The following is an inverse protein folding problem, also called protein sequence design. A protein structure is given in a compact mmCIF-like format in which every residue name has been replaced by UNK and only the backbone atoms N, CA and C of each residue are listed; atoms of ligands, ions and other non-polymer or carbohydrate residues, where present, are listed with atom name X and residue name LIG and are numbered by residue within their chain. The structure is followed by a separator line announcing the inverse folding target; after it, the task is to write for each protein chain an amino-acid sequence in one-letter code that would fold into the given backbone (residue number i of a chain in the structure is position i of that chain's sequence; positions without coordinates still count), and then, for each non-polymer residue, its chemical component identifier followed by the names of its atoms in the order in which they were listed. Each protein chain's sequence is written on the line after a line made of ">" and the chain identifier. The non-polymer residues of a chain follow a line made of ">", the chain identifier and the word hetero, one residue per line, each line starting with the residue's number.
data_IF_549722865069
#
_entry.id   IF_549722865069
#
_cell.length_a   1.000
_cell.length_b   1.000
_cell.length_c   1.000
_cell.angle_alpha   90.00
_cell.angle_beta   90.00
_cell.angle_gamma   90.00
#
_symmetry.space_group_name_H-M   'P 1'
#
loop_
_entity.id
_entity.type
_entity.pdbx_description
1 polymer ?
#
# COMPACT_ATOMS: atom_id res chain seq x y z
N UNK A 1 -19.93 -12.39 -9.67
CA UNK A 1 -19.00 -13.01 -8.97
C UNK A 1 -17.76 -12.95 -9.38
N UNK A 2 -17.29 -13.09 -10.27
CA UNK A 2 -15.50 -13.03 -10.90
C UNK A 2 -15.47 -11.65 -10.85
N UNK A 3 -16.23 -10.21 -11.50
CA UNK A 3 -15.81 -9.39 -11.23
C UNK A 3 -15.94 -8.68 -9.80
N UNK A 4 -16.30 -9.00 -9.30
CA UNK A 4 -16.28 -8.53 -7.76
C UNK A 4 -15.29 -9.06 -6.96
N UNK A 5 -15.00 -10.02 -6.89
CA UNK A 5 -13.57 -10.66 -6.57
C UNK A 5 -11.87 -10.25 -7.08
N UNK A 6 -12.28 -9.93 -8.65
CA UNK A 6 -11.01 -9.01 -8.82
C UNK A 6 -10.83 -7.69 -8.26
N UNK A 7 -11.95 -6.94 -8.29
CA UNK A 7 -12.44 -5.67 -7.28
C UNK A 7 -11.60 -5.66 -6.23
N UNK A 8 -12.01 -6.76 -4.95
CA UNK A 8 -11.76 -7.14 -3.95
C UNK A 8 -9.87 -7.23 -3.72
N UNK A 9 -9.44 -8.24 -4.98
CA UNK A 9 -8.26 -8.51 -5.13
C UNK A 9 -7.05 -7.02 -5.10
N UNK A 10 -7.89 -6.32 -6.49
CA UNK A 10 -7.12 -4.97 -6.41
C UNK A 10 -7.16 -3.95 -4.90
N UNK A 11 -8.30 -4.05 -4.32
CA UNK A 11 -8.46 -3.21 -3.31
C UNK A 11 -7.82 -3.48 -1.96
N UNK A 12 -7.46 -5.08 -1.30
CA UNK A 12 -6.33 -5.52 -0.62
C UNK A 12 -4.82 -4.90 -0.86
N UNK A 13 -4.99 -5.38 -2.31
CA UNK A 13 -3.51 -4.64 -2.83
C UNK A 13 -2.88 -3.18 -2.65
N UNK A 14 -3.84 -2.16 -2.70
CA UNK A 14 -3.51 -1.09 -2.46
C UNK A 14 -3.74 -0.82 -1.24
N UNK A 15 -3.89 -1.29 -0.67
CA UNK A 15 -3.39 -1.17 1.10
C UNK A 15 -2.08 -1.28 1.60
N UNK A 16 -1.49 -2.70 0.84
CA UNK A 16 -0.81 -3.39 1.11
C UNK A 16 0.59 -3.13 0.65
N UNK A 17 0.86 -2.43 -0.76
CA UNK A 17 2.07 -1.59 -1.40
C UNK A 17 2.05 0.13 -1.22
N UNK A 18 1.34 -0.02 0.67
CA UNK A 18 1.83 1.35 0.80
C UNK A 18 3.53 0.85 1.88
N UNK A 19 4.39 0.58 0.90
CA UNK A 19 5.70 0.63 1.89
C UNK A 19 5.42 1.82 2.73
N UNK A 20 6.32 1.85 3.96
CA UNK A 20 6.08 2.85 5.27
C UNK A 20 5.97 3.91 4.71
N UNK A 21 6.86 4.52 3.53
CA UNK A 21 7.63 5.77 2.94
C UNK A 21 8.19 4.75 1.48
N UNK A 22 8.47 5.66 0.79
CA UNK A 22 9.61 5.59 -0.94
C UNK A 22 11.21 6.42 0.10
N UNK A 23 11.36 6.52 1.43
CA UNK A 23 12.28 7.01 1.53
C UNK A 23 13.42 6.23 2.58
N UNK A 24 14.56 6.55 2.51
CA UNK A 24 15.44 6.37 3.51
C UNK A 24 14.93 5.91 4.67
N UNK A 25 16.01 4.71 5.25
CA UNK A 25 15.13 3.75 6.61
C UNK A 25 15.63 4.90 7.44
N UNK A 26 14.98 4.84 8.19
CA UNK A 26 15.07 5.69 9.77
C UNK A 26 17.17 5.61 10.27
N UNK A 27 17.08 6.43 11.09
CA UNK A 27 18.43 6.27 11.25
C UNK A 27 18.75 5.07 12.44
N UNK A 28 19.88 4.49 12.80
CA UNK A 28 20.58 3.53 13.43
C UNK A 28 19.35 3.77 15.14
N UNK A 29 18.40 2.42 15.47
CA UNK A 29 17.74 2.72 16.90
C UNK A 29 16.87 3.88 16.57
N UNK A 30 16.42 3.98 16.06
CA UNK A 30 15.45 5.55 15.89
C UNK A 30 13.68 4.30 15.02
N UNK A 31 12.70 5.10 15.51
CA UNK A 31 11.84 4.51 15.29
C UNK A 31 10.43 5.33 15.14
N UNK A 32 9.60 5.02 14.60
CA UNK A 32 8.39 5.94 14.67
C UNK A 32 7.02 4.54 14.21
N UNK A 33 5.61 5.36 15.50
CA UNK A 33 5.04 4.90 15.46
C UNK A 33 3.67 5.69 14.44
N UNK A 34 1.96 4.91 14.02
CA UNK A 34 1.66 5.53 13.19
C UNK A 34 0.28 4.76 13.48
N UNK A 35 -0.60 6.32 13.42
CA UNK A 35 -2.11 5.25 13.94
C UNK A 35 -3.08 6.25 12.52
N UNK A 36 -3.80 5.93 11.78
CA UNK A 36 -4.60 6.41 10.66
C UNK A 36 -5.58 5.91 10.59
N UNK A 37 -6.43 6.41 10.05
CA UNK A 37 -7.43 5.97 8.87
C UNK A 37 -7.78 6.71 7.68
N UNK A 38 -8.00 5.33 6.41
CA UNK A 38 -8.44 5.53 5.88
C UNK A 38 -9.75 5.59 5.11
N UNK A 39 -9.68 6.34 4.06
CA UNK A 39 -11.31 6.16 3.51
C UNK A 39 -11.64 5.39 2.30
N UNK A 40 -12.60 4.68 1.74
CA UNK A 40 -12.57 4.19 0.26
C UNK A 40 -13.86 4.39 -0.19
N UNK A 41 -14.09 4.58 -1.49
CA UNK A 41 -15.28 4.58 -1.87
C UNK A 41 -15.05 4.22 -3.23
N UNK A 42 -16.12 2.94 -3.95
CA UNK A 42 -15.48 2.46 -4.89
C UNK A 42 -16.39 2.96 -5.98
N UNK A 43 -17.22 3.90 -5.72
CA UNK A 43 -18.27 4.36 -6.81
C UNK A 43 -19.88 3.70 -6.27
N UNK A 44 -20.58 4.07 -7.76
CA UNK A 44 -21.81 3.63 -7.73
C UNK A 44 -21.78 2.01 -7.11
N UNK A 45 -22.88 2.14 -5.68
CA UNK A 45 -23.08 0.51 -5.51
C UNK A 45 -22.43 -0.22 -5.15
N UNK A 46 -21.01 0.24 -5.53
CA UNK A 46 -19.61 -0.20 -4.85
C UNK A 46 -19.57 -0.16 -2.81
N UNK A 47 -18.35 -0.68 -2.36
CA UNK A 47 -18.33 -0.79 -0.97
C UNK A 47 -17.52 1.19 -0.34
N UNK A 48 -18.42 1.33 0.49
CA UNK A 48 -17.97 2.55 1.24
C UNK A 48 -17.02 2.16 2.61
N UNK A 49 -16.08 2.00 2.74
CA UNK A 49 -15.35 1.26 3.80
C UNK A 49 -14.63 2.69 4.83
N UNK A 50 -14.22 2.66 6.20
CA UNK A 50 -13.06 2.83 7.09
C UNK A 50 -12.09 1.65 7.11
N UNK A 51 -11.33 2.35 6.89
CA UNK A 51 -9.62 1.63 7.21
C UNK A 51 -9.16 2.29 8.60
N UNK A 52 -9.10 2.44 9.83
CA UNK A 52 -8.18 2.58 10.53
C UNK A 52 -7.11 1.72 10.84
N UNK A 53 -5.69 1.88 11.18
CA UNK A 53 -4.99 1.61 10.99
C UNK A 53 -3.91 1.99 12.38
N UNK A 54 -2.97 0.97 12.67
CA UNK A 54 -1.81 1.16 13.56
C UNK A 54 -0.64 0.65 12.63
N UNK A 55 0.46 1.22 12.97
CA UNK A 55 2.04 0.73 12.67
C UNK A 55 2.79 1.48 13.13
N UNK A 56 4.14 0.56 12.79
CA UNK A 56 5.36 1.08 13.62
C UNK A 56 6.44 0.08 13.46
N UNK A 57 7.49 1.08 13.19
CA UNK A 57 8.50 1.01 12.14
C UNK A 57 10.03 0.87 13.18
N UNK A 58 11.06 0.25 13.08
CA UNK A 58 12.42 0.56 13.85
C UNK A 58 13.42 0.15 13.31
N UNK A 59 14.31 0.85 13.25
CA UNK A 59 15.50 0.02 12.67
C UNK A 59 17.06 -0.15 13.80
N UNK A 60 16.42 -1.85 13.42
CA UNK A 60 16.84 -2.28 14.34
C UNK A 60 18.61 -2.71 14.85
N UNK A 61 19.30 -2.46 13.41
CA UNK A 61 20.67 -2.28 13.38
C UNK A 61 20.69 -1.67 11.98
N UNK A 62 22.22 -0.74 11.78
CA UNK A 62 22.79 0.00 10.72
C UNK A 62 21.89 -0.43 9.36
N UNK A 63 20.99 0.17 8.86
CA UNK A 63 20.65 0.08 7.33
C UNK A 63 19.56 -0.78 7.62
N UNK A 64 19.56 -1.61 8.52
CA UNK A 64 17.99 -2.30 8.67
C UNK A 64 16.87 -1.90 9.49
N UNK A 65 15.60 -1.78 8.56
CA UNK A 65 14.04 -1.27 9.28
C UNK A 65 13.45 -2.46 9.43
N UNK A 66 13.05 -2.62 10.13
CA UNK A 66 11.73 -3.46 10.61
C UNK A 66 10.57 -2.53 10.40
N UNK A 67 9.40 -3.12 9.90
CA UNK A 67 7.78 -2.50 10.37
C UNK A 67 6.73 -3.26 10.55
N UNK A 68 5.93 -3.28 10.64
CA UNK A 68 4.46 -3.91 11.14
C UNK A 68 3.23 -2.84 10.89
N UNK A 69 2.56 -3.17 10.23
CA UNK A 69 1.06 -2.71 9.84
C UNK A 69 0.13 -3.44 10.60
N UNK A 70 -0.85 -2.65 10.91
CA UNK A 70 -2.14 -3.51 11.76
C UNK A 70 -3.18 -2.78 10.92
N UNK A 71 -3.97 -3.24 9.88
CA UNK A 71 -5.14 -2.51 9.65
C UNK A 71 -6.47 -3.55 10.08
N UNK A 72 -7.71 -2.11 9.78
CA UNK A 72 -8.87 -2.75 10.01
C UNK A 72 -10.00 -2.82 9.72
N UNK A 73 -10.61 -2.85 8.88
CA UNK A 73 -11.61 -2.35 8.02
C UNK A 73 -13.45 -2.04 8.96
N UNK A 74 -14.26 -1.19 8.20
CA UNK A 74 -15.35 -0.54 8.67
C UNK A 74 -15.94 -0.55 7.82
N UNK A 75 -17.07 -1.33 7.01
CA UNK A 75 -18.01 -1.26 5.88
C UNK A 75 -19.38 -0.29 6.75
N UNK A 76 -18.90 0.85 5.69
CA UNK A 76 -20.31 1.98 5.93
C UNK A 76 -21.95 1.67 5.26
N UNK A 77 -21.91 1.01 4.30
CA UNK A 77 -22.99 0.77 3.75
C UNK A 77 -23.31 -0.79 3.17
N UNK A 78 -22.47 -2.05 3.60
CA UNK A 78 -22.52 -3.13 3.70
C UNK A 78 -23.22 -3.61 4.96
N UNK A 79 -24.01 -4.31 5.56
CA UNK A 79 -24.60 -4.94 6.41
C UNK A 79 -23.79 -6.47 6.41
N UNK A 80 -23.12 -6.69 7.32
CA UNK A 80 -21.67 -7.35 7.73
C UNK A 80 -20.76 -7.41 7.23
N UNK A 81 -19.53 -7.59 7.94
CA UNK A 81 -17.80 -7.88 7.62
C UNK A 81 -16.92 -6.63 8.06
N UNK A 82 -17.05 -6.32 9.43
CA UNK A 82 -16.07 -5.83 10.09
C UNK A 82 -15.05 -6.40 10.67
N UNK A 83 -13.50 -6.02 10.59
CA UNK A 83 -12.65 -7.06 11.06
C UNK A 83 -11.12 -7.00 10.75
N UNK A 84 -10.62 -7.18 10.99
CA UNK A 84 -8.87 -7.02 10.93
C UNK A 84 -8.86 -7.45 9.74
N UNK A 85 -7.94 -6.18 8.95
CA UNK A 85 -7.05 -6.87 7.69
C UNK A 85 -6.03 -8.22 7.96
N UNK A 86 -5.76 -8.63 6.32
CA UNK A 86 -4.19 -9.28 6.71
C UNK A 86 -2.99 -7.98 7.19
N UNK A 87 -2.65 -8.04 8.56
CA UNK A 87 -1.43 -7.53 8.67
C UNK A 87 0.04 -7.58 7.39
N UNK A 88 0.57 -6.70 7.90
CA UNK A 88 1.93 -6.42 6.70
C UNK A 88 2.81 -6.51 7.73
N UNK A 89 3.57 -7.29 7.60
CA UNK A 89 5.08 -7.23 7.52
C UNK A 89 6.43 -6.62 6.83
N UNK A 90 7.13 -5.74 6.97
CA UNK A 90 7.89 -5.41 5.82
C UNK A 90 9.46 -4.76 6.35
N UNK A 91 10.52 -5.44 5.99
CA UNK A 91 11.74 -5.42 6.01
C UNK A 91 12.26 -4.75 4.83
N UNK A 92 13.07 -3.47 5.60
CA UNK A 92 13.84 -2.53 4.09
C UNK A 92 15.11 -2.34 4.43
N UNK A 93 16.31 -2.53 3.74
CA UNK A 93 17.88 -2.68 3.60
C UNK A 93 18.37 -1.37 2.93
N UNK A 94 19.23 -0.75 3.60
CA UNK A 94 19.39 0.48 2.95
C UNK A 94 21.01 0.10 2.63
N UNK A 95 20.86 -0.09 0.98
CA UNK A 95 22.38 -0.64 0.03
C UNK A 95 23.37 0.39 0.06
N UNK A 96 22.73 1.72 -0.50
CA UNK A 96 23.93 3.12 -0.56
C UNK A 96 22.76 4.07 0.10
N UNK A 97 22.84 5.32 0.48
CA UNK A 97 21.98 6.61 0.99
C UNK A 97 21.20 6.48 0.17
N UNK A 98 20.75 6.31 -1.18
CA UNK A 98 19.81 6.44 -1.95
C UNK A 98 19.11 5.16 -2.50
N UNK A 99 19.97 4.38 -2.34
CA UNK A 99 19.08 2.87 -2.43
C UNK A 99 18.59 1.50 -1.68
N UNK A 100 17.29 1.71 -1.31
CA UNK A 100 16.58 0.24 -0.50
C UNK A 100 16.33 -0.69 -1.12
N UNK A 101 16.80 -2.13 -0.50
CA UNK A 101 15.86 -3.52 -0.91
C UNK A 101 14.81 -3.40 0.03
N UNK A 102 13.93 -3.97 -0.59
CA UNK A 102 12.81 -4.40 0.96
C UNK A 102 11.80 -5.52 0.51
N UNK A 103 11.60 -6.30 1.69
CA UNK A 103 10.58 -7.26 1.64
C UNK A 103 9.15 -6.86 2.29
N UNK A 104 8.06 -7.11 1.35
CA UNK A 104 7.35 -7.33 2.26
C UNK A 104 6.33 -8.47 2.22
N UNK A 105 5.78 -8.70 3.76
CA UNK A 105 4.77 -10.20 3.84
C UNK A 105 3.35 -9.66 4.34
N UNK A 106 2.14 -10.05 3.54
CA UNK A 106 0.87 -9.80 3.98
C UNK A 106 0.85 -11.58 4.50
N UNK A 107 0.24 -11.04 5.68
CA UNK A 107 -0.35 -12.39 6.68
C UNK A 107 -2.01 -12.85 6.68
N UNK A 108 -2.03 -13.90 6.06
CA UNK A 108 -4.00 -14.28 5.83
C UNK A 108 -4.31 -14.21 7.05
N UNK A 109 -4.57 -13.76 7.75
CA UNK A 109 -5.45 -13.81 9.39
C UNK A 109 -7.07 -13.17 8.84
N UNK A 110 -7.49 -12.45 7.75
CA UNK A 110 -8.60 -11.67 7.56
C UNK A 110 -9.52 -12.55 7.24
N UNK A 111 -10.88 -13.26 7.71
CA UNK A 111 -11.78 -13.55 6.90
C UNK A 111 -12.79 -13.02 6.05
N UNK A 112 -12.72 -11.91 6.41
CA UNK A 112 -13.27 -10.80 5.86
C UNK A 112 -13.68 -10.92 4.02
N UNK A 113 -14.39 -10.01 3.63
CA UNK A 113 -15.42 -10.30 2.44
C UNK A 113 -14.06 -9.55 1.28
N UNK A 114 -13.47 -9.03 1.76
CA UNK A 114 -12.15 -7.99 0.79
C UNK A 114 -11.13 -8.73 0.82
N UNK A 115 -10.36 -10.05 1.93
CA UNK A 115 -9.13 -10.03 1.36
C UNK A 115 -9.52 -11.84 1.36
N UNK A 116 -7.85 -12.22 0.34
CA UNK A 116 -7.92 -13.28 -0.20
C UNK A 116 -6.90 -13.56 1.05
N UNK A 117 -7.55 -14.92 1.46
CA UNK A 117 -6.53 -15.99 2.68
C UNK A 117 -5.07 -16.61 1.97
N UNK A 118 -4.46 -15.70 1.04
CA UNK A 118 -3.54 -16.02 0.88
C UNK A 118 -2.58 -15.05 1.65
N UNK A 119 -0.93 -15.92 1.58
CA UNK A 119 0.08 -15.16 1.87
C UNK A 119 0.63 -13.99 0.81
N UNK A 120 1.13 -13.03 0.70
CA UNK A 120 1.57 -12.49 -0.39
C UNK A 120 3.07 -12.05 0.16
N UNK A 121 4.04 -11.72 -0.97
CA UNK A 121 5.45 -12.00 -0.91
C UNK A 121 5.34 -10.76 -1.96
N UNK A 122 5.74 -9.12 -1.43
CA UNK A 122 6.22 -8.16 -2.10
C UNK A 122 8.04 -8.22 -1.87
N UNK A 123 8.50 -7.98 -2.88
CA UNK A 123 10.03 -7.48 -2.90
C UNK A 123 10.33 -6.66 -3.88
N UNK A 124 11.50 -5.61 -4.32
CA UNK A 124 12.10 -4.98 -4.97
C UNK A 124 13.11 -3.98 -4.29
N UNK A 125 13.11 -2.43 -4.97
CA UNK A 125 13.96 -1.49 -4.63
C UNK A 125 13.04 -0.48 -4.78
N UNK A 126 13.91 0.20 -3.34
CA UNK A 126 13.50 2.04 -3.71
C UNK A 126 14.77 2.73 -3.55
N UNK A 127 14.04 3.90 -4.34
CA UNK A 127 15.47 4.66 -5.14
C UNK A 127 14.92 6.34 -4.48
N UNK A 128 15.99 7.24 -3.46
CA UNK A 128 14.94 8.28 -2.90
C UNK A 128 16.49 9.25 -3.05
N UNK A 129 16.45 10.20 -3.37
CA UNK A 129 17.59 11.62 -3.21
C UNK A 129 16.43 12.79 -2.97
N UNK A 130 17.57 13.34 -2.19
CA UNK A 130 17.70 15.21 -2.45
C UNK A 130 17.71 16.00 -3.38
N UNK A 131 16.80 16.63 -3.54
CA UNK A 131 17.29 17.34 -5.05
C UNK A 131 16.96 19.35 -4.18
N UNK A 132 17.40 19.38 -3.00
CA UNK A 132 17.08 20.59 -2.25
C UNK A 132 15.79 20.97 -1.83
N UNK A 133 15.13 21.71 -2.41
CA UNK A 133 13.95 21.78 -1.95
C UNK A 133 12.46 21.03 -1.89
N UNK A 134 13.33 19.40 -2.94
CA UNK A 134 12.41 18.47 -3.30
C UNK A 134 13.06 17.25 -2.63
N UNK A 135 12.31 16.10 -2.04
CA UNK A 135 12.69 14.93 -1.49
C UNK A 135 12.03 14.14 -2.54
N UNK A 136 12.43 13.31 -3.27
CA UNK A 136 12.08 12.38 -4.31
C UNK A 136 12.43 11.16 -3.70
N UNK A 137 11.37 9.74 -4.04
CA UNK A 137 10.80 8.82 -3.45
C UNK A 137 10.67 7.75 -4.59
N UNK A 138 10.87 6.80 -5.08
CA UNK A 138 10.10 5.88 -5.82
C UNK A 138 10.77 4.13 -5.51
N UNK A 139 9.94 3.51 -5.77
CA UNK A 139 9.89 2.46 -5.97
C UNK A 139 9.60 1.68 -7.01
N UNK A 140 10.20 0.27 -6.97
CA UNK A 140 9.92 -1.07 -8.50
C UNK A 140 10.00 -2.13 -7.18
N UNK A 141 8.87 -2.75 -7.63
CA UNK A 141 8.90 -4.01 -6.81
C UNK A 141 7.86 -4.98 -7.52
N UNK A 142 7.92 -6.61 -7.28
CA UNK A 142 7.29 -7.63 -7.72
C UNK A 142 6.43 -7.91 -6.51
N UNK A 143 4.67 -8.28 -6.55
CA UNK A 143 4.18 -9.34 -5.65
C UNK A 143 4.07 -10.52 -6.04
N UNK A 144 4.21 -11.69 -5.41
CA UNK A 144 3.77 -13.04 -5.64
C UNK A 144 2.63 -13.42 -4.84
N UNK A 145 1.57 -14.13 -5.04
CA UNK A 145 0.87 -15.09 -3.80
C UNK A 145 1.30 -16.33 -3.59
N UNK A 146 1.26 -17.03 -2.43
CA UNK A 146 1.37 -18.71 -2.35
C UNK A 146 -0.41 -18.93 -2.48
N UNK A 147 -0.52 -19.82 -3.39
CA UNK A 147 -1.77 -20.53 -3.43
C UNK A 147 -2.24 -20.91 -2.48
N UNK A 148 -3.79 -20.30 -2.41
CA UNK A 148 -5.10 -20.95 -0.75
C UNK A 148 -5.10 -22.02 -1.07
N UNK A 149 -5.57 -22.78 0.21
CA UNK A 149 -6.14 -24.54 0.05
C UNK A 149 -7.18 -24.73 -1.18
N UNK A 150 -8.21 -23.94 -1.23
CA UNK A 150 -8.63 -24.33 -2.68
C UNK A 150 -8.30 -24.38 -3.49
N UNK A 151 -6.62 -24.18 -3.73
CA UNK A 151 -5.99 -24.20 -5.01
C UNK A 151 -5.92 -23.01 -6.03
N UNK A 152 -6.58 -21.80 -5.80
CA UNK A 152 -6.62 -20.61 -5.90
C UNK A 152 -5.45 -19.62 -5.77
N UNK A 153 -4.65 -18.81 -6.97
CA UNK A 153 -3.45 -17.93 -6.77
C UNK A 153 -3.81 -16.54 -8.07
N UNK A 154 -4.15 -15.40 -7.17
CA UNK A 154 -3.84 -14.24 -8.01
C UNK A 154 -2.87 -14.13 -9.22
N UNK A 155 -2.45 -13.40 -10.32
CA UNK A 155 -2.04 -13.19 -10.73
C UNK A 155 -0.52 -12.44 -10.08
N UNK A 156 0.93 -12.48 -10.31
CA UNK A 156 1.69 -12.16 -10.45
C UNK A 156 1.88 -10.45 -10.65
N UNK A 157 2.41 -9.28 -10.18
CA UNK A 157 2.36 -8.30 -10.10
C UNK A 157 3.49 -7.55 -9.93
N UNK A 158 3.65 -6.66 -11.23
CA UNK A 158 4.73 -5.94 -10.83
C UNK A 158 3.86 -4.51 -10.38
N UNK A 159 4.61 -3.71 -9.61
CA UNK A 159 4.10 -2.31 -8.58
C UNK A 159 5.51 -1.00 -9.09
N UNK A 160 4.59 -0.12 -9.22
CA UNK A 160 6.36 0.94 -9.26
C UNK A 160 4.94 2.14 -8.76
N UNK A 161 6.09 3.17 -7.79
CA UNK A 161 5.76 3.76 -7.06
C UNK A 161 6.76 5.17 -7.17
N UNK A 162 6.28 6.53 -7.09
CA UNK A 162 6.88 7.45 -6.89
C UNK A 162 6.19 8.50 -6.10
N UNK A 163 7.00 9.76 -5.46
CA UNK A 163 6.37 10.68 -4.59
C UNK A 163 7.49 12.08 -4.39
N UNK A 164 6.67 13.21 -4.57
CA UNK A 164 7.81 14.46 -4.23
C UNK A 164 7.44 15.19 -3.14
N UNK A 165 7.97 14.95 -2.18
CA UNK A 165 8.04 15.90 -1.05
C UNK A 165 8.08 17.49 -1.32
N UNK A 166 7.62 18.51 -1.07
CA UNK A 166 8.19 19.90 -1.48
C UNK A 166 7.99 20.24 -0.12
N UNK A 167 9.62 20.73 0.01
CA UNK A 167 10.08 21.08 1.82
C UNK A 167 10.11 22.79 1.39
N UNK A 168 8.98 23.49 2.24
CA UNK A 168 9.40 24.54 2.25
C UNK A 168 9.90 25.13 3.69
N UNK A 169 10.02 26.64 3.92
CA UNK A 169 11.48 26.81 5.06
C UNK A 169 10.04 27.33 5.88
N UNK A 170 8.75 26.23 5.95
CA UNK A 170 7.24 26.23 7.13
C UNK A 170 7.42 24.80 7.68
N UNK A 171 6.61 24.31 8.82
CA UNK A 171 6.28 22.83 8.86
C UNK A 171 5.11 22.78 8.03
N UNK A 172 4.90 23.04 6.93
CA UNK A 172 4.33 22.36 5.96
C UNK A 172 5.19 21.83 4.92
N UNK A 173 4.97 20.37 4.49
CA UNK A 173 5.34 20.00 3.27
C UNK A 173 4.23 19.60 2.44
N UNK A 174 3.73 19.80 1.30
CA UNK A 174 2.90 19.33 0.89
C UNK A 174 3.83 18.16 -0.39
N UNK A 175 2.89 17.50 -0.98
CA UNK A 175 3.75 16.36 -1.62
C UNK A 175 2.31 15.82 -2.67
N UNK A 176 3.35 15.21 -4.12
CA UNK A 176 2.37 14.61 -4.95
C UNK A 176 2.98 13.43 -5.19
N UNK A 177 2.02 12.16 -5.77
CA UNK A 177 2.74 11.33 -6.15
C UNK A 177 1.92 10.35 -6.52
N UNK A 178 2.08 9.14 -7.11
CA UNK A 178 1.63 8.10 -8.16
C UNK A 178 1.56 6.82 -7.57
N UNK A 179 1.12 5.83 -7.71
CA UNK A 179 1.31 4.50 -7.54
C UNK A 179 0.53 4.21 -8.57
N UNK A 180 1.62 2.33 -9.27
CA UNK A 180 1.16 1.62 -10.35
C UNK A 180 1.37 0.30 -9.78
N UNK A 181 -0.14 -0.41 -10.70
CA UNK A 181 0.42 -1.87 -10.67
C UNK A 181 -0.26 -2.75 -12.03
N UNK A 182 0.81 -3.53 -12.50
CA UNK A 182 0.26 -4.10 -13.79
C UNK A 182 0.12 -5.64 -13.26
N UNK A 183 -0.76 -6.16 -13.94
CA UNK A 183 -0.47 -7.59 -13.75
C UNK A 183 0.33 -8.53 -14.83
N UNK A 184 0.73 -9.94 -14.64
CA UNK A 184 1.67 -10.60 -14.98
C UNK A 184 1.30 -11.72 -15.14
N UNK A 185 0.03 -12.35 -15.73
CA UNK A 185 -0.72 -13.79 -15.94
C UNK A 185 -2.06 -13.15 -15.41
N UNK A 186 -2.70 -14.52 -15.11
CA UNK A 186 -4.30 -14.99 -14.87
C UNK A 186 -4.33 -15.26 -12.96
N UNK A 187 -5.68 -15.04 -13.13
CA UNK A 187 -5.67 -16.04 -12.15
C UNK A 187 -5.62 -17.90 -12.63
N UNK A 188 -5.16 -18.62 -11.47
CA UNK A 188 -4.98 -19.60 -11.56
C UNK A 188 -5.89 -20.37 -10.76
N UNK A 189 -6.65 -21.58 -10.83
CA UNK A 189 -6.99 -22.36 -9.98
C UNK A 189 -6.28 -24.20 -10.29
N UNK A 190 -5.94 -24.65 -9.16
CA UNK A 190 -4.78 -26.05 -9.21
C UNK A 190 -3.66 -25.36 -10.74
N UNK A 191 -2.99 -24.26 -10.72
CA UNK A 191 -1.83 -24.32 -11.70
C UNK A 191 -3.06 -23.93 -12.95
N UNK A 192 -4.01 -23.80 -13.11
CA UNK A 192 -4.53 -23.76 -14.95
C UNK A 192 -5.08 -22.41 -14.45
N UNK A 193 -4.91 -22.09 -15.73
CA UNK A 193 -5.79 -21.00 -16.02
C UNK A 193 -7.39 -20.83 -15.27
N UNK A 194 -7.95 -19.83 -14.77
CA UNK A 194 -8.94 -19.20 -13.78
C UNK A 194 -9.56 -18.04 -14.79
N UNK A 195 -10.25 -18.24 -16.14
CA UNK A 195 -10.47 -16.96 -16.56
C UNK A 195 -9.85 -16.51 -17.70
N UNK A 196 -10.00 -15.20 -17.69
CA UNK A 196 -9.33 -13.90 -18.82
C UNK A 196 -7.77 -13.98 -18.73
N UNK A 197 -7.14 -14.01 -19.88
CA UNK A 197 -5.88 -13.44 -19.32
C UNK A 197 -5.51 -11.74 -19.05
N UNK A 198 -5.06 -11.68 -17.91
CA UNK A 198 -5.39 -9.97 -17.74
C UNK A 198 -3.55 -9.85 -17.67
N UNK A 199 -2.52 -10.25 -18.60
CA UNK A 199 -1.59 -9.79 -18.66
C UNK A 199 -0.91 -8.46 -19.14
N UNK A 200 -0.55 -7.78 -18.67
CA UNK A 200 -0.12 -6.24 -19.70
C UNK A 200 -2.16 -5.33 -18.66
N UNK A 201 -2.81 -5.88 -17.92
CA UNK A 201 -3.60 -4.86 -17.55
C UNK A 201 -2.96 -4.31 -16.43
N UNK A 202 -3.81 -2.28 -16.14
CA UNK A 202 -2.90 -2.06 -15.43
C UNK A 202 -4.01 -1.07 -14.85
N UNK A 203 -3.46 -0.69 -13.53
CA UNK A 203 -4.14 0.66 -12.87
C UNK A 203 -3.01 1.78 -11.82
N UNK A 204 -3.51 2.80 -12.03
CA UNK A 204 -2.73 3.96 -11.49
C UNK A 204 -3.41 4.74 -10.85
N UNK A 205 -2.50 5.35 -9.50
CA UNK A 205 -3.23 5.42 -8.32
C UNK A 205 -2.84 7.07 -8.09
N UNK A 206 -3.05 7.96 -8.83
CA UNK A 206 -2.17 9.16 -8.58
C UNK A 206 -2.52 9.80 -7.04
N UNK A 207 -2.10 10.66 -5.91
CA UNK A 207 -2.55 11.35 -5.04
C UNK A 207 -1.86 12.35 -4.98
N UNK A 208 -2.29 13.04 -4.15
CA UNK A 208 -1.82 14.39 -3.52
C UNK A 208 -2.19 14.41 -2.03
N UNK A 209 -1.52 15.20 -1.01
CA UNK A 209 -1.41 15.42 0.41
C UNK A 209 -0.15 16.59 0.94
N UNK A 210 -0.65 17.14 2.13
CA UNK A 210 0.02 17.60 3.12
C UNK A 210 0.37 17.15 4.17
N UNK A 211 2.23 16.80 4.47
CA UNK A 211 2.08 16.41 5.78
C UNK A 211 2.83 18.01 6.50
N UNK A 212 2.00 18.06 8.03
CA UNK A 212 2.34 19.22 9.01
C UNK A 212 3.57 18.70 10.02
N UNK A 213 4.46 18.98 10.38
CA UNK A 213 5.34 19.04 11.83
C UNK A 213 4.44 19.53 12.88
N UNK A 214 3.86 19.39 13.85
CA UNK A 214 4.12 20.23 15.00
C UNK A 214 4.88 20.11 15.73
N UNK A 215 5.72 19.56 16.23
CA UNK A 215 6.65 19.04 16.68
C UNK A 215 8.17 18.14 15.55
N UNK A 216 9.40 18.49 15.80
CA UNK A 216 10.23 17.45 15.13
C UNK A 216 10.10 16.45 15.46
N UNK A 217 9.16 15.42 16.44
CA UNK A 217 8.76 14.15 16.37
C UNK A 217 7.19 14.04 16.15
N UNK A 218 6.43 14.84 15.52
CA UNK A 218 5.27 14.65 15.98
C UNK A 218 4.80 15.69 14.61
N UNK A 219 3.83 14.65 13.55
CA UNK A 219 3.18 15.17 12.27
C UNK A 219 2.21 14.41 11.95
N UNK A 220 1.69 15.18 11.24
CA UNK A 220 -0.29 14.80 10.98
C UNK A 220 0.49 14.52 9.45
N UNK A 221 -0.22 13.74 8.39
CA UNK A 221 -0.59 13.83 7.32
C UNK A 221 -1.81 13.75 6.77
N UNK A 222 -1.96 14.11 5.37
CA UNK A 222 -3.52 13.81 4.80
C UNK A 222 -3.69 13.38 3.55
N UNK A 223 -3.97 12.78 2.86
CA UNK A 223 -3.98 12.74 1.39
C UNK A 223 -5.37 12.60 0.63
N UNK A 224 -5.54 12.47 -0.96
CA UNK A 224 -6.86 12.47 -1.40
C UNK A 224 -5.71 11.35 -2.90
N UNK A 225 -6.36 10.84 -3.18
CA UNK A 225 -5.93 9.42 -4.02
C UNK A 225 -7.45 9.12 -5.40
N UNK A 226 -7.18 8.91 -6.22
CA UNK A 226 -8.10 8.27 -7.20
C UNK A 226 -7.35 7.23 -7.63
N UNK A 227 -7.77 6.74 -8.90
CA UNK A 227 -7.17 5.54 -9.82
C UNK A 227 -7.65 5.64 -11.30
N UNK A 228 -7.12 5.30 -12.29
CA UNK A 228 -7.28 5.24 -13.31
C UNK A 228 -6.31 3.78 -14.07
N UNK A 229 -7.46 3.25 -14.83
CA UNK A 229 -7.07 1.75 -15.52
C UNK A 229 -7.92 0.86 -16.08
N UNK A 230 -7.04 -0.39 -16.01
CA UNK A 230 -8.28 -1.47 -16.80
C UNK A 230 -9.19 -1.76 -15.74
N UNK A 231 -10.55 -1.64 -16.06
CA UNK A 231 -11.56 -2.26 -15.76
C UNK A 231 -12.02 -3.29 -15.18
N UNK A 232 -10.96 -4.21 -15.28
CA UNK A 232 -10.91 -5.33 -15.09
C UNK A 232 -9.68 -5.48 -13.31
N UNK A 233 -9.55 -4.29 -13.49
CA UNK A 233 -8.65 -4.21 -11.66
C UNK A 233 -9.55 -3.01 -10.61
N UNK A 234 -10.02 -1.86 -11.69
CA UNK A 234 -10.92 -1.23 -11.08
C UNK A 234 -12.50 -1.49 -10.60
N UNK A 235 -12.64 -1.88 -11.86
CA UNK A 235 -14.13 -2.28 -11.42
C UNK A 235 -14.66 -1.28 -12.50
N UNK A 236 -16.21 -0.87 -12.16
CA UNK A 236 -16.59 -0.01 -13.54
C UNK A 236 -16.69 1.47 -12.65
N UNK A 237 -16.32 1.81 -11.82
CA UNK A 237 -16.48 3.08 -11.25
C UNK A 237 -15.47 3.47 -11.11
N UNK A 238 -14.42 4.65 -10.97
CA UNK A 238 -13.16 5.43 -10.46
C UNK A 238 -13.45 5.46 -8.66
N UNK A 239 -12.57 4.66 -8.54
CA UNK A 239 -12.55 5.05 -6.69
C UNK A 239 -11.98 6.30 -6.50
N UNK A 240 -12.29 6.78 -5.09
CA UNK A 240 -12.27 8.12 -4.37
C UNK A 240 -11.56 7.37 -2.71
N UNK A 241 -10.34 7.71 -2.52
CA UNK A 241 -9.52 6.95 -1.32
C UNK A 241 -9.01 8.40 -0.49
N UNK A 242 -9.29 8.29 0.64
CA UNK A 242 -8.64 9.86 1.28
C UNK A 242 -7.64 8.96 2.33
N UNK A 243 -6.74 9.72 3.08
CA UNK A 243 -6.03 9.18 4.18
C UNK A 243 -5.72 10.28 5.27
N UNK A 244 -5.63 9.84 6.15
CA UNK A 244 -5.05 10.43 7.91
C UNK A 244 -4.74 10.07 8.60
N UNK A 245 -3.12 10.25 8.49
CA UNK A 245 -2.30 9.63 9.95
C UNK A 245 -1.57 10.62 10.68
N UNK A 246 -1.50 10.38 11.97
CA UNK A 246 -0.62 10.49 12.84
C UNK A 246 0.75 10.23 13.18
N UNK A 247 1.79 10.44 12.66
CA UNK A 247 2.99 10.14 12.97
C UNK A 247 3.78 10.21 14.03
N UNK A 248 4.62 9.85 15.21
CA UNK A 248 5.28 10.00 15.85
C UNK A 248 6.48 9.02 16.21
N UNK A 249 7.76 9.89 16.09
CA UNK A 249 9.26 9.54 16.04
C UNK A 249 9.51 9.37 17.14
N UNK A 250 10.35 8.39 17.74
CA UNK A 250 11.44 8.36 19.32
C UNK A 250 12.50 8.47 18.97
#
# INVERSE_FOLDING_TARGET
>A
MFQKLVLAAAFCVTASFATWDKFPVLENHKGEMVAGVGFVNEGSGGPMQLKPYLGSRYTVMPNLELSVILPYFVNLNLNNDNGLENPEFMARYQITPFLNAFLDVLVPISHGYNCYDVWVFGFGAQFSKNFGIVDFGSELGLSMNVRDDDGFSPPLRLNFGAEADFKLNIPLTPFIGADALMLMGSFTKYGKRDGEDLTGEFAVYPYVGLKYAFTPNLMVQASAKTAFGNKSILGSDTPIMADLKLKMSF
#
